data_IF_529136253444
#
_entry.id   IF_529136253444
#
_cell.length_a   1.000
_cell.length_b   1.000
_cell.length_c   1.000
_cell.angle_alpha   90.00
_cell.angle_beta   90.00
_cell.angle_gamma   90.00
#
_symmetry.space_group_name_H-M   'P 1'
#
loop_
_entity.id
_entity.type
_entity.pdbx_description
1 polymer ?
#
# COMPACT_ATOMS: atom_id res chain seq x y z
N UNK A 1 20.17 56.87 -54.32
CA UNK A 1 20.96 56.08 -54.35
C UNK A 1 20.14 55.80 -52.78
N UNK A 2 19.18 54.69 -52.98
CA UNK A 2 18.00 53.88 -52.21
C UNK A 2 18.82 52.84 -51.02
N UNK A 3 18.57 53.03 -49.70
CA UNK A 3 19.18 51.37 -48.78
C UNK A 3 18.24 51.70 -47.99
N UNK A 4 17.44 51.40 -47.25
CA UNK A 4 16.60 49.86 -46.83
C UNK A 4 16.65 50.65 -45.33
N UNK A 5 15.38 50.79 -44.89
CA UNK A 5 15.11 50.62 -43.34
C UNK A 5 14.87 48.70 -42.91
N UNK A 6 15.42 48.50 -42.02
CA UNK A 6 14.68 47.16 -41.61
C UNK A 6 13.73 47.11 -40.67
N UNK A 7 12.86 46.11 -40.85
CA UNK A 7 11.54 45.35 -39.77
C UNK A 7 11.83 45.39 -38.60
N UNK A 8 11.11 46.30 -37.72
CA UNK A 8 11.25 45.76 -36.31
C UNK A 8 10.92 44.49 -35.72
N UNK A 9 11.16 43.46 -34.83
CA UNK A 9 11.01 42.19 -34.81
C UNK A 9 9.32 42.17 -34.29
N UNK A 10 8.43 41.28 -34.26
CA UNK A 10 7.09 41.47 -33.87
C UNK A 10 7.42 39.96 -32.57
N UNK A 11 6.63 40.73 -30.90
CA UNK A 11 6.30 39.76 -29.89
C UNK A 11 5.69 38.85 -30.00
N UNK A 12 6.28 37.81 -29.67
CA UNK A 12 6.27 36.15 -29.84
C UNK A 12 4.99 36.51 -28.36
N UNK A 13 4.17 36.16 -28.55
CA UNK A 13 2.41 36.02 -27.76
C UNK A 13 2.92 34.45 -27.65
N UNK A 14 3.57 34.29 -26.03
CA UNK A 14 3.40 33.12 -25.13
C UNK A 14 1.78 32.72 -25.02
N UNK A 15 1.13 31.57 -25.51
CA UNK A 15 -0.16 31.58 -24.81
C UNK A 15 0.18 30.64 -23.69
N UNK A 16 0.43 30.66 -22.38
CA UNK A 16 0.14 29.72 -21.38
C UNK A 16 -1.37 29.33 -21.68
N UNK A 17 -1.09 27.88 -22.12
CA UNK A 17 -2.45 26.49 -21.98
C UNK A 17 -2.55 26.61 -20.53
N UNK A 18 -3.41 26.46 -19.92
CA UNK A 18 -4.01 25.97 -18.78
C UNK A 18 -3.94 24.23 -19.28
N UNK A 19 -2.54 23.83 -18.87
CA UNK A 19 -3.19 22.14 -18.72
C UNK A 19 -3.61 22.07 -17.56
N UNK A 20 -5.48 22.03 -17.50
CA UNK A 20 -6.11 20.98 -16.55
C UNK A 20 -6.00 19.57 -15.99
N UNK A 21 -5.09 19.11 -15.21
CA UNK A 21 -4.59 17.67 -15.08
C UNK A 21 -5.83 16.94 -14.90
N UNK A 22 -6.96 16.60 -15.82
CA UNK A 22 -7.58 15.37 -15.96
C UNK A 22 -7.50 14.63 -14.54
N UNK A 23 -7.43 14.16 -13.50
CA UNK A 23 -7.74 13.65 -12.34
C UNK A 23 -8.39 12.14 -13.53
N UNK A 24 -7.49 11.29 -13.92
CA UNK A 24 -7.31 9.90 -14.18
C UNK A 24 -8.77 9.14 -13.09
N UNK A 25 -9.16 8.79 -13.97
CA UNK A 25 -10.96 8.04 -13.17
C UNK A 25 -9.93 6.81 -12.77
N UNK A 26 -9.64 6.53 -11.50
CA UNK A 26 -9.11 5.20 -10.29
C UNK A 26 -9.99 3.85 -10.82
N UNK A 27 -9.06 3.32 -12.06
CA UNK A 27 -10.32 2.02 -12.39
C UNK A 27 -10.77 1.78 -10.81
N UNK A 28 -11.89 1.03 -11.18
CA UNK A 28 -12.80 0.45 -10.21
C UNK A 28 -11.27 -0.78 -9.61
N UNK A 29 -11.04 -1.38 -8.53
CA UNK A 29 -10.40 -1.88 -7.81
C UNK A 29 -10.80 -3.39 -7.77
N UNK A 30 -10.56 -4.01 -8.87
CA UNK A 30 -11.35 -5.69 -8.90
C UNK A 30 -11.73 -5.83 -7.26
N UNK A 31 -12.88 -7.02 -7.75
CA UNK A 31 -13.29 -7.48 -6.31
C UNK A 31 -11.99 -7.83 -5.51
N UNK A 32 -12.10 -7.45 -4.18
CA UNK A 32 -10.92 -7.88 -3.25
C UNK A 32 -11.03 -9.61 -3.21
N UNK A 33 -10.65 -10.24 -3.56
CA UNK A 33 -11.01 -11.78 -4.10
C UNK A 33 -10.92 -12.62 -2.65
N UNK A 34 -10.17 -11.83 -1.30
CA UNK A 34 -10.11 -12.39 -0.17
C UNK A 34 -11.74 -12.64 0.59
N UNK A 35 -12.60 -11.20 0.45
CA UNK A 35 -13.77 -11.28 1.01
C UNK A 35 -14.75 -12.27 0.21
N UNK A 36 -14.81 -12.37 -0.60
CA UNK A 36 -15.31 -14.19 -1.44
C UNK A 36 -14.80 -14.60 -0.90
N UNK A 37 -13.59 -15.54 -1.09
CA UNK A 37 -13.10 -16.47 -0.39
C UNK A 37 -13.09 -16.76 1.22
N UNK A 38 -13.20 -15.82 1.74
CA UNK A 38 -13.14 -15.96 3.03
C UNK A 38 -14.33 -16.53 4.30
N UNK A 39 -15.68 -16.59 3.45
CA UNK A 39 -16.31 -17.49 3.86
C UNK A 39 -16.70 -18.58 3.35
N UNK A 40 -15.62 -19.11 2.43
CA UNK A 40 -16.02 -20.47 2.20
C UNK A 40 -14.98 -21.69 2.59
N UNK A 41 -13.91 -20.95 2.81
CA UNK A 41 -12.85 -21.54 3.02
C UNK A 41 -12.66 -21.73 4.84
N UNK A 42 -12.14 -22.49 5.93
CA UNK A 42 -12.07 -23.04 7.06
C UNK A 42 -10.45 -22.19 6.94
N UNK A 43 -10.22 -21.07 6.45
CA UNK A 43 -8.69 -20.68 6.99
C UNK A 43 -8.66 -19.88 7.93
N UNK A 44 -7.35 -20.06 8.99
CA UNK A 44 -6.94 -19.62 9.73
C UNK A 44 -7.14 -18.50 10.32
N UNK A 45 -7.00 -17.24 8.99
CA UNK A 45 -7.14 -15.99 8.65
C UNK A 45 -8.35 -15.43 8.27
N UNK A 46 -9.70 -15.19 9.24
CA UNK A 46 -11.03 -15.16 8.73
C UNK A 46 -10.64 -13.63 9.04
N UNK A 47 -10.78 -12.62 7.77
CA UNK A 47 -10.86 -11.43 7.70
C UNK A 47 -12.19 -10.90 8.29
N UNK A 48 -12.17 -9.77 9.38
CA UNK A 48 -13.53 -9.37 9.90
C UNK A 48 -14.30 -8.49 8.48
N UNK A 49 -15.56 -8.46 9.18
CA UNK A 49 -16.00 -7.66 8.31
C UNK A 49 -15.59 -6.07 7.61
N UNK A 50 -15.79 -6.04 6.36
CA UNK A 50 -15.55 -4.73 5.83
C UNK A 50 -16.29 -3.45 6.83
N UNK A 51 -15.50 -2.84 7.35
CA UNK A 51 -15.96 -1.94 7.94
C UNK A 51 -16.16 -0.40 7.26
N UNK A 52 -17.20 0.01 7.43
CA UNK A 52 -17.76 1.72 7.22
C UNK A 52 -16.14 2.17 6.94
N UNK A 53 -15.88 3.05 6.09
CA UNK A 53 -14.83 4.12 5.61
C UNK A 53 -15.25 5.54 7.17
N UNK A 54 -14.34 5.15 8.13
CA UNK A 54 -14.19 6.50 8.76
C UNK A 54 -12.69 6.80 9.43
N UNK A 55 -12.77 8.48 9.79
CA UNK A 55 -11.34 8.66 10.68
C UNK A 55 -11.66 7.92 11.97
N UNK A 56 -10.08 7.76 12.71
CA UNK A 56 -9.88 7.48 13.83
C UNK A 56 -9.90 8.68 14.69
N UNK A 57 -10.62 8.79 15.59
CA UNK A 57 -10.47 10.06 17.03
C UNK A 57 -9.00 9.80 16.85
N UNK A 58 -8.65 11.32 17.62
CA UNK A 58 -7.52 11.07 18.51
C UNK A 58 -7.35 10.39 19.80
N UNK A 59 -6.53 9.43 19.63
CA UNK A 59 -5.77 8.63 20.90
C UNK A 59 -6.70 7.20 20.58
N UNK A 60 -7.45 6.95 19.79
CA UNK A 60 -8.25 5.96 19.37
C UNK A 60 -6.83 5.07 18.68
N UNK A 61 -7.76 3.20 19.23
CA UNK A 61 -7.08 2.39 18.17
C UNK A 61 -8.38 1.70 17.69
N UNK A 62 -7.85 0.70 16.60
CA UNK A 62 -8.49 0.06 16.33
C UNK A 62 -7.65 -1.59 15.62
N UNK A 63 -8.51 -2.38 15.90
CA UNK A 63 -7.37 -3.89 15.57
C UNK A 63 -8.40 -4.33 14.01
N UNK A 64 -7.15 -4.78 13.03
CA UNK A 64 -7.45 -5.30 11.98
C UNK A 64 -7.08 -6.27 11.54
N UNK A 65 -7.08 -7.04 10.78
CA UNK A 65 -6.82 -8.69 10.37
C UNK A 65 -6.07 -8.48 9.04
N UNK A 66 -4.41 -8.68 8.95
CA UNK A 66 -4.21 -9.25 7.65
C UNK A 66 -3.69 -10.38 7.30
N UNK A 67 -4.47 -10.98 6.28
CA UNK A 67 -4.44 -12.09 5.76
C UNK A 67 -2.94 -11.63 3.97
N UNK A 68 -2.19 -12.67 4.31
CA UNK A 68 -1.10 -12.83 2.98
C UNK A 68 -1.46 -13.11 1.90
N UNK A 69 -2.71 -13.61 2.03
CA UNK A 69 -3.68 -14.28 0.33
C UNK A 69 -3.94 -13.24 -0.28
N UNK A 70 -4.50 -12.26 0.71
CA UNK A 70 -5.01 -11.20 0.75
C UNK A 70 -4.54 -9.87 -0.57
N UNK A 71 -4.54 -9.56 -1.95
CA UNK A 71 -3.74 -8.33 -2.36
C UNK A 71 -4.19 -7.24 -1.27
N UNK A 72 -5.44 -6.84 -1.21
CA UNK A 72 -5.78 -5.79 -0.26
C UNK A 72 -6.44 -6.22 0.91
N UNK A 73 -6.07 -5.88 2.27
CA UNK A 73 -6.34 -5.78 3.44
C UNK A 73 -7.25 -4.67 3.96
N UNK A 74 -8.19 -4.18 3.30
CA UNK A 74 -8.85 -2.88 3.99
C UNK A 74 -9.30 -2.70 5.41
N UNK A 75 -8.83 -1.69 5.70
CA UNK A 75 -9.05 -1.32 7.13
C UNK A 75 -10.64 -0.63 7.81
N UNK A 76 -11.16 -0.16 6.26
CA UNK A 76 -12.05 1.04 6.82
C UNK A 76 -11.58 2.15 7.35
N UNK A 77 -10.43 2.44 7.48
CA UNK A 77 -10.04 3.55 8.25
C UNK A 77 -9.08 5.01 7.22
N UNK A 78 -9.61 5.90 7.05
CA UNK A 78 -9.19 7.28 6.87
C UNK A 78 -8.17 7.66 6.87
N UNK A 79 -6.66 7.55 6.96
CA UNK A 79 -5.88 8.45 7.25
C UNK A 79 -6.04 10.29 6.37
N UNK A 80 -5.70 10.86 7.81
CA UNK A 80 -6.11 12.39 7.66
C UNK A 80 -4.52 12.77 7.67
N UNK A 81 -4.36 13.89 6.41
CA UNK A 81 -3.28 13.98 6.13
C UNK A 81 -2.26 14.82 7.20
N UNK A 82 -1.00 14.54 7.25
CA UNK A 82 -0.17 14.86 8.49
C UNK A 82 -0.52 14.31 9.71
N UNK A 83 -1.51 13.74 10.00
CA UNK A 83 -1.74 12.99 11.26
C UNK A 83 -0.67 12.17 11.29
N UNK A 84 -0.50 11.66 12.66
CA UNK A 84 0.79 10.49 12.92
C UNK A 84 -0.09 9.09 13.59
N UNK A 85 -0.17 8.06 12.97
CA UNK A 85 -0.29 6.97 13.65
C UNK A 85 0.77 6.09 14.31
N UNK A 86 0.29 5.06 14.55
CA UNK A 86 1.17 3.91 15.63
C UNK A 86 0.47 2.65 14.78
N UNK A 87 1.59 1.85 13.89
CA UNK A 87 1.01 1.01 13.59
C UNK A 87 1.86 -0.48 14.36
N UNK A 88 0.97 -1.33 14.43
CA UNK A 88 1.43 -1.97 15.26
C UNK A 88 1.37 -3.96 15.52
N UNK A 89 1.83 -4.80 14.90
CA UNK A 89 1.24 -5.68 14.95
C UNK A 89 1.44 -6.63 16.56
N UNK A 90 0.27 -6.96 16.77
CA UNK A 90 -0.23 -6.99 17.91
C UNK A 90 -0.13 -8.77 18.07
N UNK A 91 -0.38 -9.89 17.34
CA UNK A 91 -0.36 -11.02 17.13
C UNK A 91 -0.26 -11.32 15.98
N UNK A 92 0.16 -13.31 15.86
CA UNK A 92 0.24 -13.71 14.74
C UNK A 92 -0.50 -15.00 14.93
N UNK A 93 -1.32 -15.54 14.12
CA UNK A 93 -2.35 -16.46 13.94
C UNK A 93 -1.99 -18.03 13.15
N UNK A 94 -1.46 -17.30 12.07
CA UNK A 94 -0.57 -18.51 11.29
C UNK A 94 0.88 -17.20 10.48
N UNK A 95 1.82 -18.16 10.30
CA UNK A 95 3.50 -18.08 10.36
C UNK A 95 3.50 -17.33 8.86
N UNK A 96 4.01 -16.47 8.74
CA UNK A 96 4.37 -15.29 7.68
C UNK A 96 5.03 -16.15 6.69
N UNK A 97 4.63 -17.04 5.59
CA UNK A 97 5.70 -17.72 4.51
C UNK A 97 4.89 -17.61 3.50
N UNK A 98 5.81 -16.98 2.20
CA UNK A 98 5.94 -17.76 1.21
C UNK A 98 5.87 -18.92 0.72
N UNK A 99 5.06 -19.49 -0.01
CA UNK A 99 5.40 -20.90 -0.41
C UNK A 99 6.96 -21.46 -0.51
N UNK A 100 7.06 -22.13 -0.50
CA UNK A 100 8.39 -22.79 -0.90
C UNK A 100 9.89 -22.60 0.42
N UNK A 101 9.02 -21.28 1.10
CA UNK A 101 10.20 -20.86 2.19
C UNK A 101 9.77 -21.40 3.90
N UNK A 102 10.71 -21.04 4.38
CA UNK A 102 10.69 -20.64 5.84
C UNK A 102 10.24 -19.34 6.34
N UNK A 103 9.61 -19.26 7.03
CA UNK A 103 9.41 -18.14 7.41
C UNK A 103 10.03 -16.82 7.64
N UNK A 104 9.11 -15.75 7.01
CA UNK A 104 9.59 -14.48 6.27
C UNK A 104 9.89 -13.70 7.37
N UNK A 105 10.51 -12.26 7.18
CA UNK A 105 10.40 -11.79 8.14
C UNK A 105 9.78 -10.68 7.27
N UNK A 106 8.83 -9.71 8.78
CA UNK A 106 7.73 -8.48 8.35
C UNK A 106 8.30 -7.32 7.96
N UNK A 107 9.60 -7.07 8.06
CA UNK A 107 10.55 -5.99 7.45
C UNK A 107 10.97 -6.34 6.15
N UNK A 108 11.91 -7.63 6.14
CA UNK A 108 12.68 -7.83 5.10
C UNK A 108 12.24 -8.89 4.17
N UNK A 109 11.36 -9.16 4.85
CA UNK A 109 10.94 -9.96 3.54
C UNK A 109 11.56 -11.77 3.85
N UNK A 110 11.41 -11.92 2.70
CA UNK A 110 12.43 -13.11 2.76
C UNK A 110 13.70 -13.46 3.20
N UNK A 111 13.61 -14.64 3.63
CA UNK A 111 15.09 -15.33 4.73
C UNK A 111 16.27 -15.78 4.05
N UNK A 112 17.11 -16.13 4.60
CA UNK A 112 18.45 -16.87 4.16
C UNK A 112 18.43 -16.58 2.56
N UNK A 113 18.85 -17.91 2.36
CA UNK A 113 19.60 -17.73 0.45
C UNK A 113 18.43 -16.90 -0.29
N UNK A 114 17.51 -17.22 0.01
CA UNK A 114 15.97 -16.59 -0.57
C UNK A 114 16.49 -14.90 -0.81
N UNK A 115 16.72 -14.12 0.18
CA UNK A 115 17.15 -12.51 0.41
C UNK A 115 18.03 -11.98 -0.30
N UNK A 116 18.92 -12.77 -1.11
CA UNK A 116 19.21 -12.49 -2.30
C UNK A 116 18.79 -12.55 -3.64
N UNK A 117 17.89 -13.77 -4.32
CA UNK A 117 17.29 -14.02 -5.15
C UNK A 117 15.83 -12.94 -5.13
N UNK A 118 15.43 -12.62 -4.28
CA UNK A 118 14.55 -11.15 -3.90
C UNK A 118 15.02 -9.81 -4.44
N UNK A 119 16.27 -9.93 -4.34
CA UNK A 119 16.56 -8.65 -5.10
C UNK A 119 15.95 -7.99 -6.52
N UNK A 120 16.26 -9.11 -7.27
CA UNK A 120 15.59 -9.69 -8.55
C UNK A 120 14.46 -9.68 -8.62
N UNK A 121 13.54 -10.74 -7.81
CA UNK A 121 12.31 -10.92 -7.80
C UNK A 121 11.45 -9.63 -7.85
N UNK A 122 11.98 -8.87 -7.06
CA UNK A 122 10.93 -7.87 -6.58
C UNK A 122 10.52 -6.80 -7.64
N UNK A 123 10.79 -7.24 -9.19
CA UNK A 123 11.26 -6.24 -9.85
C UNK A 123 9.48 -6.15 -10.33
N UNK A 124 9.02 -8.00 -10.06
CA UNK A 124 7.49 -7.81 -10.70
C UNK A 124 6.56 -7.85 -9.45
N UNK A 125 7.08 -6.97 -8.03
CA UNK A 125 6.21 -7.46 -7.56
C UNK A 125 5.26 -6.04 -7.08
N UNK A 126 4.50 -5.50 -6.57
CA UNK A 126 3.33 -4.91 -6.32
C UNK A 126 4.26 -3.28 -5.83
N UNK A 127 5.39 -3.89 -5.14
CA UNK A 127 6.06 -2.73 -4.69
C UNK A 127 7.38 -2.73 -4.80
N UNK A 128 7.95 -3.11 -6.10
CA UNK A 128 9.56 -3.47 -6.36
C UNK A 128 10.54 -2.65 -6.15
N UNK A 129 10.38 -1.71 -5.03
CA UNK A 129 11.35 -0.53 -3.99
C UNK A 129 11.63 -1.32 -2.91
N UNK A 130 10.62 -2.51 -2.27
CA UNK A 130 10.46 -2.95 -0.83
C UNK A 130 10.63 -4.26 -1.48
N UNK A 131 11.28 -5.07 0.08
CA UNK A 131 11.48 -6.10 0.01
C UNK A 131 10.52 -7.11 -0.45
N UNK A 132 10.29 -8.44 -1.17
CA UNK A 132 10.03 -9.25 -1.42
C UNK A 132 9.12 -9.82 -0.09
N UNK A 133 7.98 -10.40 -0.29
CA UNK A 133 7.08 -10.60 1.43
C UNK A 133 6.77 -9.66 2.34
N UNK A 134 7.45 -8.72 2.46
CA UNK A 134 7.48 -8.23 3.75
C UNK A 134 6.20 -7.25 3.74
N UNK A 135 5.57 -7.52 5.26
CA UNK A 135 4.09 -6.28 5.47
C UNK A 135 4.29 -4.82 5.08
N UNK A 136 3.12 -4.45 3.99
CA UNK A 136 3.27 -3.46 3.54
C UNK A 136 2.06 -2.92 4.28
N UNK A 137 1.94 -1.80 4.04
CA UNK A 137 0.96 -0.59 4.29
C UNK A 137 0.65 0.62 3.09
N UNK A 138 -0.29 0.46 2.69
CA UNK A 138 -0.70 1.50 1.67
C UNK A 138 -1.72 2.79 1.99
N UNK A 139 -1.79 4.03 1.79
CA UNK A 139 -2.27 4.86 2.29
C UNK A 139 -3.36 4.91 0.10
N UNK A 140 -4.01 4.22 -0.18
CA UNK A 140 -5.08 4.43 -1.22
C UNK A 140 -4.03 3.48 -2.36
N UNK A 141 -4.03 3.22 -3.58
CA UNK A 141 -3.53 2.01 -4.58
C UNK A 141 -2.42 3.00 -4.98
N UNK A 142 -1.78 4.02 -4.81
CA UNK A 142 -0.43 4.23 -5.24
C UNK A 142 0.78 4.03 -5.01
N UNK A 143 1.65 3.82 -5.86
CA UNK A 143 2.63 2.85 -5.29
C UNK A 143 3.72 3.96 -4.64
N UNK A 144 3.36 5.11 -4.59
CA UNK A 144 4.28 6.30 -4.36
C UNK A 144 4.13 6.51 -2.81
N UNK A 145 2.66 5.70 -2.01
CA UNK A 145 2.48 5.75 -1.12
C UNK A 145 2.03 4.37 -0.16
N UNK A 146 3.08 3.78 -0.63
CA UNK A 146 3.24 2.73 -0.12
C UNK A 146 4.72 2.49 0.66
N UNK A 147 4.48 1.53 1.68
CA UNK A 147 5.60 1.63 2.77
C UNK A 147 5.51 0.18 3.82
N UNK A 148 7.02 0.10 4.27
CA UNK A 148 7.24 -1.16 4.93
C UNK A 148 6.86 -0.82 6.43
N UNK A 149 5.90 -1.47 6.89
CA UNK A 149 5.28 -1.49 8.35
C UNK A 149 6.55 -2.26 9.33
N UNK A 150 6.40 -3.89 8.24
CA UNK A 150 7.60 -4.69 9.26
C UNK A 150 6.70 -5.35 11.10
N UNK A 151 7.36 -5.33 12.16
CA UNK A 151 6.22 -5.47 13.31
C UNK A 151 5.75 -4.33 13.90
N UNK A 152 6.08 -3.02 13.43
CA UNK A 152 5.21 -1.85 13.80
C UNK A 152 6.24 -0.57 13.54
N UNK A 153 5.59 0.16 12.72
CA UNK A 153 5.93 1.83 12.64
C UNK A 153 5.41 2.79 12.65
N UNK A 154 5.79 4.13 13.53
CA UNK A 154 5.02 4.96 13.31
C UNK A 154 5.22 5.92 11.58
N UNK A 155 3.72 6.36 11.32
CA UNK A 155 3.45 6.33 10.02
C UNK A 155 2.86 8.26 10.14
N UNK A 156 3.41 9.21 9.70
CA UNK A 156 3.00 10.27 8.98
C UNK A 156 2.28 10.24 7.87
N UNK A 157 1.05 10.15 7.81
CA UNK A 157 -0.23 10.21 6.88
C UNK A 157 0.76 11.53 5.76
N UNK A 158 0.79 11.07 4.10
CA UNK A 158 0.97 11.46 2.98
C UNK A 158 -0.21 12.06 2.21
N UNK A 159 -1.42 11.23 2.16
CA UNK A 159 -2.82 11.39 1.87
C UNK A 159 -4.05 11.16 2.28
N UNK A 160 -5.12 11.37 2.49
CA UNK A 160 -6.60 11.57 2.82
C UNK A 160 -6.88 10.21 2.17
N UNK A 161 -6.49 9.24 2.52
CA UNK A 161 -7.09 7.91 1.52
C UNK A 161 -6.73 6.93 2.60
N UNK A 162 -7.88 5.74 2.19
CA UNK A 162 -7.92 4.21 3.38
C UNK A 162 -6.91 3.76 3.59
N UNK A 163 -6.50 3.68 4.47
CA UNK A 163 -5.17 2.64 5.09
C UNK A 163 -5.40 1.41 4.31
N UNK A 164 -4.48 0.51 4.24
CA UNK A 164 -4.67 -1.01 3.43
C UNK A 164 -3.12 -1.43 3.91
N UNK A 165 -3.28 -2.85 4.17
CA UNK A 165 -2.14 -3.80 4.05
C UNK A 165 -2.04 -4.90 3.42
N UNK A 166 -0.83 -5.29 2.64
CA UNK A 166 -0.67 -6.66 1.94
C UNK A 166 0.50 -7.03 2.40
N UNK A 167 1.10 -8.16 2.04
CA UNK A 167 2.08 -9.51 1.57
C UNK A 167 2.52 -8.38 0.70
N UNK A 168 4.26 -8.46 0.10
CA UNK A 168 4.88 -7.77 -0.53
C UNK A 168 5.00 -8.55 -2.04
N UNK A 169 4.11 -8.81 -3.10
CA UNK A 169 4.22 -10.14 -3.73
C UNK A 169 3.64 -9.92 -5.22
N UNK A 170 4.13 -10.79 -6.14
CA UNK A 170 3.99 -10.70 -7.52
C UNK A 170 2.16 -10.58 -7.70
N UNK A 171 1.72 -9.71 -8.54
CA UNK A 171 0.06 -9.75 -9.04
C UNK A 171 0.01 -11.17 -9.62
N UNK A 172 -0.86 -11.40 -9.00
CA UNK A 172 -1.67 -13.40 -9.20
C UNK A 172 -0.79 -14.43 -8.21
N UNK A 173 -0.01 -14.28 -7.55
CA UNK A 173 1.29 -15.51 -6.77
C UNK A 173 0.25 -15.65 -5.53
N UNK A 174 -0.40 -14.65 -4.96
CA UNK A 174 -1.18 -14.55 -4.06
C UNK A 174 -1.74 -15.74 -2.81
N UNK A 175 -2.34 -16.76 -4.41
CA UNK A 175 -2.82 -17.99 -3.61
C UNK A 175 -1.73 -18.85 -3.21
N UNK A 176 -0.69 -18.84 -3.19
CA UNK A 176 0.27 -19.93 -2.28
C UNK A 176 0.67 -18.87 -1.30
N UNK A 177 -0.18 -17.59 -0.54
CA UNK A 177 0.52 -17.09 0.59
C UNK A 177 -0.23 -17.66 1.62
N UNK A 178 0.70 -17.83 3.08
CA UNK A 178 0.60 -17.83 4.30
C UNK A 178 0.44 -16.74 4.71
N UNK A 179 -0.08 -16.71 5.81
CA UNK A 179 0.20 -15.59 7.46
C UNK A 179 -0.73 -14.93 7.36
N UNK A 180 -1.25 -14.42 8.86
CA UNK A 180 -2.22 -14.20 9.62
C UNK A 180 -1.99 -13.06 10.77
N UNK A 181 -2.10 -11.71 10.25
CA UNK A 181 -1.50 -10.98 11.83
C UNK A 181 -2.68 -10.20 11.96
N UNK A 182 -2.78 -10.02 13.59
CA UNK A 182 -3.70 -8.67 13.73
C UNK A 182 -2.50 -8.00 13.99
N UNK A 183 -3.28 -6.78 13.24
CA UNK A 183 -2.53 -5.31 13.52
C UNK A 183 -3.56 -4.13 14.32
N UNK A 184 -2.83 -3.04 14.85
CA UNK A 184 -3.78 -2.56 15.44
C UNK A 184 -2.93 -0.86 14.91
N UNK A 185 -4.16 -0.36 14.79
CA UNK A 185 -3.79 1.03 14.47
C UNK A 185 -4.50 2.07 14.90
N UNK A 186 -3.17 3.08 15.43
CA UNK A 186 -3.76 4.04 16.74
C UNK A 186 -3.03 5.32 16.14
N UNK A 187 -4.55 6.40 16.26
CA UNK A 187 -4.25 7.66 15.87
C UNK A 187 -3.46 8.46 16.94
N UNK A 188 -2.27 8.81 16.69
CA UNK A 188 -1.70 9.61 17.96
C UNK A 188 -2.30 10.70 18.15
N UNK A 189 -2.52 11.38 19.41
CA UNK A 189 -2.67 12.63 19.96
C UNK A 189 -1.60 13.58 19.50
N UNK A 190 -1.59 14.64 19.35
CA UNK A 190 -1.29 15.91 18.73
C UNK A 190 -0.68 16.80 20.61
#
# INVERSE_FOLDING_TARGET
MSARTLPAPVPLLLACALLAACASPTAPVGPNRCYERGMADKSVCTPEALRPLDVLPAGQSVRVTVDARCQWNPTGIILERGATYDLKVTGRREAWTDSWQSESDLETGWTGMYRFSGGYARHWARAPRHPIYALMGAQGHEERYFFVVGAGRALKAEAGEELMFFANDWPGAYENNHGCLQLEIRKLSQ
#
